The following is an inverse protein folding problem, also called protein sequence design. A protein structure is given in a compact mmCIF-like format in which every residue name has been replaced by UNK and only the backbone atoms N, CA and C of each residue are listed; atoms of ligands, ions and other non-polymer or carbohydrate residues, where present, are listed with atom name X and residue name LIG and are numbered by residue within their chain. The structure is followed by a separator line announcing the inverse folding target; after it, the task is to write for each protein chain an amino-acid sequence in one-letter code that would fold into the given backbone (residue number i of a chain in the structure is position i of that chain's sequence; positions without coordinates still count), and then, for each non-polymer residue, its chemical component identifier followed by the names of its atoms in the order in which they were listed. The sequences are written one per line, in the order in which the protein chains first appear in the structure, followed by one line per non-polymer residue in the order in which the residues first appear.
data_IF_386549942480
#
_entry.id   IF_386549942480
#
_cell.length_a   1.000
_cell.length_b   1.000
_cell.length_c   1.000
_cell.angle_alpha   90.00
_cell.angle_beta   90.00
_cell.angle_gamma   90.00
#
_symmetry.space_group_name_H-M   'P 1'
#
loop_
_entity.id
_entity.type
_entity.pdbx_description
1 polymer ?
#
# COMPACT_ATOMS: atom_id res chain seq x y z
N UNK A 1 14.77 -1.98 -8.03
CA UNK A 1 14.25 -1.20 -6.89
C UNK A 1 13.66 -0.20 -7.14
N UNK A 2 12.53 0.35 -6.90
CA UNK A 2 11.33 1.89 -7.74
C UNK A 2 11.53 2.57 -6.56
N UNK A 3 11.96 3.84 -6.56
CA UNK A 3 11.85 4.72 -5.76
C UNK A 3 10.29 5.77 -6.20
N UNK A 4 10.52 6.53 -5.37
CA UNK A 4 9.50 7.14 -5.37
C UNK A 4 8.78 8.07 -7.12
N UNK A 5 10.28 8.69 -7.36
CA UNK A 5 10.17 9.28 -9.13
C UNK A 5 9.57 8.51 -9.83
N UNK A 6 10.26 7.18 -9.91
CA UNK A 6 10.47 5.86 -10.95
C UNK A 6 8.55 5.78 -10.82
N UNK A 7 7.94 5.47 -9.53
CA UNK A 7 6.73 5.08 -9.74
C UNK A 7 5.88 6.14 -10.14
N UNK A 8 6.29 7.41 -10.08
CA UNK A 8 5.41 8.18 -10.27
C UNK A 8 5.08 8.67 -11.86
N UNK A 9 6.28 8.25 -12.63
CA UNK A 9 6.68 8.20 -13.91
C UNK A 9 5.98 6.70 -14.65
N UNK A 10 5.91 5.40 -14.02
CA UNK A 10 5.22 4.91 -14.21
C UNK A 10 4.05 4.43 -14.23
N UNK A 11 3.37 5.16 -13.62
CA UNK A 11 1.96 5.79 -13.59
C UNK A 11 1.61 6.71 -14.31
N UNK A 12 2.96 7.86 -15.19
CA UNK A 12 2.41 8.55 -15.97
C UNK A 12 2.08 7.61 -17.86
N UNK A 13 3.00 6.75 -17.52
CA UNK A 13 3.18 6.10 -18.75
C UNK A 13 2.26 5.35 -19.01
N UNK A 14 1.60 4.20 -17.85
CA UNK A 14 0.15 3.58 -17.36
C UNK A 14 -1.05 4.34 -17.96
N UNK A 15 -0.92 5.99 -17.03
CA UNK A 15 -2.15 6.63 -17.82
C UNK A 15 -2.04 6.72 -19.20
N UNK A 16 -1.11 6.94 -20.31
CA UNK A 16 -0.96 6.94 -21.59
C UNK A 16 -1.07 5.79 -21.71
N UNK A 17 -0.93 4.73 -21.66
CA UNK A 17 -1.35 3.17 -22.09
C UNK A 17 -2.70 3.15 -22.38
N UNK A 18 -3.42 3.47 -21.21
CA UNK A 18 -4.70 3.42 -21.15
C UNK A 18 -5.70 4.31 -21.70
N UNK A 19 -5.01 5.81 -22.13
CA UNK A 19 -5.51 6.60 -22.98
C UNK A 19 -5.57 5.79 -24.39
N UNK A 20 -4.50 5.19 -24.90
CA UNK A 20 -4.41 4.86 -26.01
C UNK A 20 -5.87 3.49 -26.21
N UNK A 21 -5.98 2.71 -25.06
CA UNK A 21 -6.93 1.84 -25.51
C UNK A 21 -8.34 2.83 -24.98
N UNK A 22 -8.44 3.88 -25.04
CA UNK A 22 -9.76 4.45 -24.27
C UNK A 22 -10.23 3.95 -23.24
N UNK A 23 -9.59 3.51 -22.60
CA UNK A 23 -9.91 3.17 -20.68
C UNK A 23 -9.40 4.04 -19.91
N UNK A 24 -10.48 3.62 -19.16
CA UNK A 24 -10.17 4.22 -17.37
C UNK A 24 -9.99 3.78 -16.29
N UNK A 25 -8.81 3.96 -15.42
CA UNK A 25 -8.21 2.87 -14.88
C UNK A 25 -8.20 3.55 -13.30
N UNK A 26 -8.63 2.70 -12.31
CA UNK A 26 -8.59 3.27 -10.72
C UNK A 26 -7.76 1.78 -10.04
N UNK A 27 -7.00 2.81 -9.49
CA UNK A 27 -5.69 1.96 -8.81
C UNK A 27 -5.69 2.34 -7.00
N UNK A 28 -5.71 1.28 -6.18
CA UNK A 28 -5.53 1.40 -4.97
C UNK A 28 -4.23 1.00 -4.31
N UNK A 29 -3.26 1.44 -4.15
CA UNK A 29 -2.12 1.30 -3.57
C UNK A 29 -2.09 0.88 -2.06
N UNK A 30 -1.49 -0.60 -1.65
CA UNK A 30 -0.79 -0.48 -0.76
C UNK A 30 0.55 -0.45 -0.17
N UNK A 31 1.09 -1.33 1.32
CA UNK A 31 2.21 -1.77 1.29
C UNK A 31 3.67 -0.69 1.09
N UNK A 32 4.48 -0.92 0.74
CA UNK A 32 5.66 -0.40 0.40
C UNK A 32 5.75 0.74 -0.43
N UNK A 33 4.33 0.61 -1.64
CA UNK A 33 4.66 1.42 -2.38
C UNK A 33 3.43 2.72 -1.43
N UNK A 34 2.75 2.29 -1.28
CA UNK A 34 2.02 3.63 -0.37
C UNK A 34 3.06 4.23 0.61
N UNK A 35 3.41 3.44 1.71
CA UNK A 35 4.67 3.84 2.63
C UNK A 35 6.09 5.01 1.40
N UNK A 36 6.41 4.60 0.58
CA UNK A 36 6.81 5.57 -0.54
C UNK A 36 6.11 7.30 -1.05
N UNK A 37 5.01 6.73 -1.77
CA UNK A 37 4.66 7.61 -2.24
C UNK A 37 3.90 8.52 -1.96
N UNK A 38 2.85 7.98 -1.22
CA UNK A 38 1.73 9.09 -0.27
C UNK A 38 2.13 9.53 1.25
N UNK A 39 3.46 8.68 1.67
CA UNK A 39 3.69 9.38 3.54
C UNK A 39 5.14 9.40 3.30
N UNK A 40 6.12 9.56 2.25
CA UNK A 40 7.37 9.60 2.26
C UNK A 40 8.19 9.16 3.54
N UNK A 41 7.77 7.55 3.73
CA UNK A 41 8.55 6.62 4.68
C UNK A 41 9.35 5.89 4.16
N UNK A 42 9.41 5.33 2.62
CA UNK A 42 10.20 5.14 2.35
C UNK A 42 11.31 5.31 1.01
N UNK A 43 12.91 5.32 1.25
CA UNK A 43 13.17 5.91 -0.17
C UNK A 43 12.58 4.99 -1.59
N UNK A 44 12.61 3.45 -1.20
CA UNK A 44 11.99 2.48 -2.35
C UNK A 44 11.34 1.11 -1.60
N UNK A 45 10.76 0.83 -2.51
CA UNK A 45 10.22 -0.48 -2.58
C UNK A 45 10.73 -1.40 -3.80
N UNK A 46 10.61 -2.85 -3.75
CA UNK A 46 10.55 -3.99 -4.54
C UNK A 46 9.70 -3.67 -5.72
N UNK A 47 8.34 -3.63 -5.57
CA UNK A 47 7.08 -3.65 -6.29
C UNK A 47 5.56 -2.94 -5.63
N UNK A 48 4.77 -2.47 -6.60
CA UNK A 48 3.57 -1.48 -6.33
C UNK A 48 2.54 -2.46 -5.88
N UNK A 49 2.39 -3.23 -5.07
CA UNK A 49 1.02 -3.83 -4.16
C UNK A 49 -0.25 -3.35 -4.26
N UNK A 50 -1.46 -3.46 -4.96
CA UNK A 50 -2.72 -3.00 -5.23
C UNK A 50 -3.31 -3.94 -6.05
N UNK A 51 -4.69 -3.57 -5.82
CA UNK A 51 -5.66 -3.63 -6.61
C UNK A 51 -6.31 -2.60 -7.60
N UNK A 52 -6.77 -3.04 -8.79
CA UNK A 52 -7.17 -2.05 -9.76
C UNK A 52 -8.36 -2.70 -10.57
N UNK A 53 -9.20 -1.71 -10.96
CA UNK A 53 -10.42 -1.95 -12.33
C UNK A 53 -10.51 -1.00 -13.17
N UNK A 54 -10.40 -1.38 -14.25
CA UNK A 54 -11.09 -2.79 -15.04
C UNK A 54 -9.36 -3.99 -14.79
N UNK A 55 -9.71 -4.72 -14.68
CA UNK A 55 -9.01 -5.71 -14.15
C UNK A 55 -7.70 -6.20 -15.12
N UNK A 56 -8.24 -6.40 -15.96
CA UNK A 56 -7.17 -7.10 -17.46
C UNK A 56 -6.61 -5.65 -18.03
N UNK A 57 -7.45 -4.67 -18.29
CA UNK A 57 -6.91 -3.85 -19.37
C UNK A 57 -5.57 -3.54 -18.42
N UNK A 58 -5.64 -2.61 -17.34
CA UNK A 58 -4.97 -2.07 -16.43
C UNK A 58 -3.68 -2.89 -16.48
N UNK A 59 -3.76 -4.39 -15.87
CA UNK A 59 -2.97 -5.35 -16.09
C UNK A 59 -2.23 -5.39 -17.42
N UNK A 60 -2.73 -5.22 -18.58
CA UNK A 60 -2.16 -5.29 -19.79
C UNK A 60 -1.33 -4.48 -20.34
N UNK A 61 -1.87 -2.97 -19.66
CA UNK A 61 -0.88 -1.99 -19.74
C UNK A 61 0.12 -1.44 -19.20
N UNK A 62 -0.04 -1.90 -18.04
CA UNK A 62 0.69 -2.39 -16.90
C UNK A 62 2.19 -2.96 -17.33
N UNK A 63 2.29 -4.00 -17.52
CA UNK A 63 2.74 -5.13 -18.91
C UNK A 63 3.74 -4.40 -20.17
N UNK A 64 3.08 -3.58 -20.49
CA UNK A 64 3.82 -3.20 -22.15
C UNK A 64 4.23 -1.66 -21.12
N UNK A 65 3.98 -1.19 -20.26
CA UNK A 65 4.82 0.04 -19.53
C UNK A 65 6.68 -0.71 -19.15
N UNK A 66 6.19 -1.75 -18.44
CA UNK A 66 7.01 -2.71 -18.21
C UNK A 66 8.30 -2.83 -19.10
N UNK A 67 7.61 -3.74 -20.11
CA UNK A 67 8.72 -3.61 -21.19
C UNK A 67 9.58 -2.77 -22.07
N UNK A 68 9.17 -1.72 -21.84
CA UNK A 68 9.93 -0.37 -22.22
C UNK A 68 11.18 0.06 -21.12
N UNK A 69 11.06 -0.91 -19.92
CA UNK A 69 12.13 -0.72 -19.28
C UNK A 69 13.33 -1.95 -18.77
N UNK A 70 14.65 -1.85 -19.04
CA UNK A 70 15.45 -3.33 -18.74
C UNK A 70 15.23 -3.55 -17.13
N UNK A 71 14.79 -2.30 -16.28
CA UNK A 71 15.30 -2.61 -14.87
C UNK A 71 13.77 -2.41 -14.32
N UNK A 72 13.00 -2.80 -14.64
CA UNK A 72 11.25 -2.75 -14.16
C UNK A 72 10.95 -4.23 -14.17
N UNK A 73 10.36 -5.05 -13.33
CA UNK A 73 9.93 -6.40 -13.38
C UNK A 73 8.72 -6.68 -13.82
N UNK A 74 8.31 -7.65 -14.97
CA UNK A 74 7.05 -7.59 -15.70
C UNK A 74 5.83 -7.55 -14.70
N UNK A 75 6.01 -7.97 -13.01
CA UNK A 75 5.03 -7.78 -12.11
C UNK A 75 5.06 -6.55 -11.40
N UNK A 76 5.44 -5.34 -11.85
CA UNK A 76 5.87 -4.38 -10.76
C UNK A 76 4.83 -4.02 -10.33
N UNK A 77 3.67 -3.85 -10.57
CA UNK A 77 2.26 -3.43 -10.03
C UNK A 77 1.44 -4.97 -10.48
N UNK A 78 1.29 -5.45 -8.97
CA UNK A 78 0.80 -6.72 -8.86
C UNK A 78 -0.14 -6.89 -7.35
N UNK A 79 -1.24 -7.52 -7.53
CA UNK A 79 -2.18 -7.79 -6.83
C UNK A 79 -2.32 -8.95 -6.20
N UNK A 80 -1.03 -9.64 -5.76
CA UNK A 80 -0.96 -10.75 -4.65
C UNK A 80 -1.38 -10.61 -3.39
N UNK A 81 -1.73 -9.17 -2.81
CA UNK A 81 -2.15 -8.64 -1.73
C UNK A 81 -3.70 -8.97 -1.82
N UNK A 82 -4.26 -9.33 -2.49
CA UNK A 82 -5.66 -9.12 -2.85
C UNK A 82 -6.54 -10.00 -1.68
N UNK A 83 -5.82 -10.89 -1.21
CA UNK A 83 -6.09 -12.17 -0.13
C UNK A 83 -6.26 -11.77 1.15
N UNK A 84 -6.02 -10.61 0.84
CA UNK A 84 -5.10 -10.11 2.61
C UNK A 84 -5.74 -8.86 3.00
N UNK A 85 -6.01 -8.44 2.03
CA UNK A 85 -6.57 -6.66 2.57
C UNK A 85 -7.87 -7.35 3.14
N UNK A 86 -8.33 -5.68 4.34
CA UNK A 86 -9.43 -5.82 5.04
C UNK A 86 -10.69 -5.99 3.93
N UNK A 87 -11.97 -5.57 4.25
CA UNK A 87 -13.08 -4.78 3.43
C UNK A 87 -12.71 -3.17 3.41
N UNK A 88 -13.44 -2.58 3.40
CA UNK A 88 -13.22 -1.29 2.17
C UNK A 88 -12.53 -0.47 3.48
N UNK A 89 -11.78 0.60 2.95
CA UNK A 89 -10.88 1.24 3.53
C UNK A 89 -11.76 2.41 4.02
N UNK A 90 -12.19 2.92 5.17
CA UNK A 90 -12.68 4.21 5.86
C UNK A 90 -12.55 5.41 5.84
N UNK A 91 -11.12 5.07 5.93
CA UNK A 91 -10.08 6.44 6.53
C UNK A 91 -10.04 7.44 4.96
N UNK A 92 -9.66 8.65 5.52
CA UNK A 92 -9.36 9.49 3.82
C UNK A 92 -8.15 9.06 2.95
N UNK A 93 -8.48 8.84 2.01
CA UNK A 93 -7.26 8.05 0.97
C UNK A 93 -6.79 9.08 -0.02
N UNK A 94 -5.24 8.91 0.54
CA UNK A 94 -4.83 10.16 -0.19
C UNK A 94 -4.30 9.64 -1.70
N UNK A 95 -5.12 10.49 -2.73
CA UNK A 95 -4.59 10.43 -4.53
C UNK A 95 -3.40 10.88 -4.71
N UNK A 96 -2.37 9.69 -4.61
CA UNK A 96 -1.08 9.87 -5.52
C UNK A 96 -0.73 10.33 -6.99
N UNK A 97 -1.54 10.41 -7.77
CA UNK A 97 -1.57 10.39 -9.00
C UNK A 97 -2.87 10.23 -9.71
N UNK A 98 -3.63 11.24 -10.21
CA UNK A 98 -4.27 12.03 -10.71
C UNK A 98 -3.77 12.15 -12.39
N UNK A 99 -4.68 11.87 -13.45
CA UNK A 99 -4.01 11.56 -14.89
C UNK A 99 -5.66 11.79 -15.78
N UNK A 100 -5.74 11.62 -17.29
CA UNK A 100 -6.88 11.98 -17.59
C UNK A 100 -7.87 10.13 -17.55
N UNK A 101 -6.50 8.93 -17.67
CA UNK A 101 -7.08 8.28 -17.98
C UNK A 101 -7.19 6.99 -16.51
N UNK A 102 -6.02 7.88 -15.66
CA UNK A 102 -5.91 6.73 -14.09
C UNK A 102 -5.49 7.75 -13.06
N UNK A 103 -6.47 6.86 -12.29
CA UNK A 103 -6.17 7.74 -10.56
C UNK A 103 -5.95 6.34 -9.66
N UNK A 104 -5.01 6.85 -8.93
CA UNK A 104 -4.05 6.23 -8.32
C UNK A 104 -4.12 7.21 -6.64
N UNK A 105 -4.94 5.74 -5.58
CA UNK A 105 -4.98 6.15 -4.45
C UNK A 105 -4.10 5.57 -3.45
N UNK A 106 -3.70 6.04 -2.27
CA UNK A 106 -3.06 4.56 -1.33
C UNK A 106 -4.07 4.79 -0.25
N UNK A 107 -3.92 3.50 0.28
CA UNK A 107 -4.87 3.22 1.90
C UNK A 107 -4.40 4.26 2.67
N UNK A 108 -5.34 4.41 3.63
CA UNK A 108 -5.78 5.61 4.80
C UNK A 108 -4.62 4.98 5.81
N UNK A 109 -3.88 5.22 6.66
CA UNK A 109 -3.01 5.53 7.27
C UNK A 109 -3.64 4.09 8.80
N UNK A 110 -4.93 4.63 8.69
CA UNK A 110 -5.59 3.13 9.65
C UNK A 110 -5.19 1.98 8.82
N UNK A 111 -5.85 1.87 7.11
CA UNK A 111 -6.05 0.70 6.72
C UNK A 111 -4.62 -0.10 6.57
N UNK A 112 -3.32 1.20 6.08
CA UNK A 112 -2.01 0.31 6.14
C UNK A 112 -1.67 -0.07 7.41
N UNK A 113 -1.88 0.71 8.16
CA UNK A 113 -1.63 0.10 9.94
C UNK A 113 -2.41 -1.35 9.84
N UNK A 114 -3.52 -1.63 10.05
CA UNK A 114 -4.38 -2.77 10.04
C UNK A 114 -3.58 -3.90 9.15
N UNK A 115 -2.99 -3.57 7.50
CA UNK A 115 -2.41 -4.24 6.96
C UNK A 115 -1.39 -5.03 7.27
N UNK A 116 -0.31 -3.84 8.03
CA UNK A 116 0.98 -4.16 8.80
C UNK A 116 0.81 -5.19 10.18
N UNK A 117 -0.33 -4.44 10.27
CA UNK A 117 -0.21 -5.38 11.79
C UNK A 117 -0.45 -6.46 11.23
N UNK A 118 -1.14 -7.25 10.79
CA UNK A 118 -1.80 -8.12 10.84
C UNK A 118 -0.60 -8.89 9.97
N UNK A 119 -0.01 -8.56 8.78
CA UNK A 119 1.18 -9.41 8.17
C UNK A 119 2.21 -9.33 9.53
N UNK A 120 2.52 -9.04 10.12
CA UNK A 120 3.35 -9.01 11.50
C UNK A 120 4.63 -9.50 10.89
N UNK A 121 5.22 -8.73 9.79
CA UNK A 121 6.68 -8.42 9.86
C UNK A 121 8.14 -7.96 10.83
N UNK A 122 8.04 -8.56 11.53
CA UNK A 122 8.50 -8.14 12.54
C UNK A 122 9.66 -7.64 11.98
N UNK A 123 10.57 -6.47 12.66
CA UNK A 123 12.46 -5.95 12.30
C UNK A 123 12.21 -5.38 10.38
N UNK A 124 11.08 -5.68 9.54
CA UNK A 124 11.17 -5.08 8.05
C UNK A 124 10.19 -3.80 9.03
N UNK A 125 8.88 -4.03 9.13
CA UNK A 125 8.14 -2.85 9.06
C UNK A 125 7.56 -1.66 10.06
N UNK A 126 8.74 -1.53 10.99
CA UNK A 126 8.97 -1.06 12.61
C UNK A 126 8.57 0.30 12.20
N UNK A 127 9.90 1.29 11.72
CA UNK A 127 9.35 2.42 11.17
C UNK A 127 8.30 2.71 10.66
N UNK A 128 7.52 1.92 9.69
CA UNK A 128 5.94 2.04 9.31
C UNK A 128 5.25 2.49 9.99
N UNK A 129 5.27 1.38 10.80
CA UNK A 129 4.14 0.93 11.93
C UNK A 129 4.29 2.27 13.16
N UNK A 130 5.48 2.71 13.53
CA UNK A 130 5.62 3.74 14.27
C UNK A 130 5.31 5.10 13.64
N UNK A 131 5.26 5.13 12.27
CA UNK A 131 5.04 6.55 11.62
C UNK A 131 3.02 6.36 11.55
N UNK A 132 3.14 4.95 10.75
CA UNK A 132 1.49 5.10 10.90
C UNK A 132 0.96 5.22 12.27
N UNK A 133 0.71 5.09 13.50
CA UNK A 133 0.71 5.00 14.74
C UNK A 133 0.34 6.64 15.04
N UNK A 134 1.50 7.15 14.97
CA UNK A 134 1.40 8.96 15.05
C UNK A 134 0.20 9.45 13.75
N UNK A 135 0.41 9.11 12.71
CA UNK A 135 -0.72 9.56 11.96
C UNK A 135 -1.82 9.42 12.30
N UNK A 136 -2.46 8.07 12.47
CA UNK A 136 -3.68 7.64 13.38
C UNK A 136 -3.92 8.46 15.06
N UNK A 137 -2.82 9.01 15.61
CA UNK A 137 -2.91 9.67 16.83
C UNK A 137 -3.07 8.18 17.76
N UNK A 138 -2.29 7.00 17.39
CA UNK A 138 -2.41 5.88 18.33
C UNK A 138 -1.27 5.94 19.22
N UNK A 139 -1.58 5.54 20.79
CA UNK A 139 -0.32 5.84 21.45
C UNK A 139 -0.15 4.42 22.40
N UNK A 140 -1.32 3.77 22.32
CA UNK A 140 -1.15 2.32 23.11
C UNK A 140 -1.41 1.07 22.79
N UNK A 141 -0.57 0.07 23.18
CA UNK A 141 -1.14 -1.31 22.25
C UNK A 141 -2.43 -1.83 22.01
N UNK A 142 -3.44 -1.51 23.02
CA UNK A 142 -4.59 -1.49 22.78
C UNK A 142 -5.67 -0.71 22.02
N UNK A 143 -5.34 0.03 21.74
CA UNK A 143 -5.62 1.09 20.49
C UNK A 143 -5.20 0.49 19.18
N UNK A 144 -4.27 0.30 19.15
CA UNK A 144 -3.62 -0.51 17.91
C UNK A 144 -4.24 -2.03 17.44
N UNK A 145 -4.86 -2.73 18.66
CA UNK A 145 -5.31 -3.95 18.52
C UNK A 145 -6.84 -4.11 18.20
N UNK A 146 -7.31 -3.13 18.60
CA UNK A 146 -8.98 -2.82 18.61
C UNK A 146 -9.19 -2.07 16.70
N UNK A 147 -7.86 -1.21 16.51
CA UNK A 147 -8.00 -1.04 14.85
C UNK A 147 -8.21 -2.23 13.85
N UNK A 148 -7.00 -3.20 14.63
CA UNK A 148 -6.61 -4.41 13.77
C UNK A 148 -8.24 -5.32 13.77
N UNK A 149 -8.67 -5.12 14.94
CA UNK A 149 -10.18 -5.92 14.84
C UNK A 149 -11.07 -5.12 13.92
N UNK A 150 -11.41 -3.90 13.83
CA UNK A 150 -12.41 -3.33 13.20
C UNK A 150 -11.95 -3.30 11.50
N UNK A 151 -10.61 -3.64 11.13
CA UNK A 151 -10.45 -3.63 9.95
C UNK A 151 -10.57 -5.50 9.64
N UNK A 152 -10.25 -6.26 10.58
CA UNK A 152 -10.63 -7.78 10.21
C UNK A 152 -11.58 -7.92 11.05
N UNK A 153 -12.64 -8.16 11.39
CA UNK A 153 -13.66 -8.04 11.80
C UNK A 153 -13.77 -9.73 12.33
N UNK A 154 -13.77 -10.71 13.36
CA UNK A 154 -13.65 -11.64 14.04
C UNK A 154 -12.81 -12.56 13.49
N UNK A 155 -11.37 -11.94 12.78
CA UNK A 155 -10.28 -12.60 12.91
C UNK A 155 -9.41 -12.72 14.35
N UNK A 156 -8.96 -14.16 14.48
CA UNK A 156 -8.35 -13.95 15.71
C UNK A 156 -7.01 -13.42 15.51
N UNK A 157 -6.56 -12.34 16.74
CA UNK A 157 -5.28 -11.41 16.69
C UNK A 157 -4.71 -12.53 17.34
N UNK A 158 -3.50 -12.85 16.78
CA UNK A 158 -2.42 -13.61 17.75
C UNK A 158 -1.34 -12.95 18.71
N UNK A 159 -0.98 -13.60 19.88
CA UNK A 159 -0.63 -13.12 20.74
C UNK A 159 0.40 -12.65 20.41
N UNK A 160 1.51 -12.77 19.45
CA UNK A 160 2.65 -12.10 18.76
C UNK A 160 2.23 -10.60 18.48
N UNK A 161 1.08 -10.11 18.21
CA UNK A 161 0.89 -9.00 17.57
C UNK A 161 1.29 -7.92 18.81
N UNK A 162 0.43 -8.26 19.42
CA UNK A 162 0.96 -7.75 21.00
C UNK A 162 2.03 -7.57 21.62
N UNK A 163 2.51 -8.57 21.80
CA UNK A 163 4.14 -9.05 22.54
C UNK A 163 4.97 -7.87 21.23
N UNK A 164 4.82 -7.82 19.76
CA UNK A 164 5.55 -7.04 19.22
C UNK A 164 5.48 -5.69 19.58
N UNK A 165 3.98 -5.10 19.70
CA UNK A 165 3.26 -3.82 19.53
C UNK A 165 4.29 -3.54 21.21
N UNK A 166 4.20 -3.77 22.12
CA UNK A 166 4.53 -3.83 23.45
C UNK A 166 6.33 -3.38 23.19
N UNK A 167 6.78 -4.32 22.73
CA UNK A 167 8.34 -4.06 22.28
C UNK A 167 9.12 -3.12 21.55
N UNK A 168 7.80 -2.24 20.68
CA UNK A 168 7.81 -1.43 19.65
C UNK A 168 7.76 0.02 20.09
N UNK A 169 6.57 -0.35 21.06
CA UNK A 169 6.11 1.31 21.92
C UNK A 169 7.15 1.67 22.82
N UNK A 170 7.87 0.79 23.33
CA UNK A 170 8.61 0.73 24.44
C UNK A 170 9.96 1.06 23.85
N UNK A 171 10.16 0.96 22.76
CA UNK A 171 11.90 1.47 22.25
C UNK A 171 11.65 2.70 21.36
N UNK A 172 9.93 2.68 21.23
CA UNK A 172 9.99 4.38 20.78
C UNK A 172 9.64 5.61 21.10
N UNK A 173 9.65 5.20 22.56
CA UNK A 173 9.20 6.01 23.67
C UNK A 173 10.22 7.20 23.66
#
# INVERSE_FOLDING_TARGET
MLTRDLILRLFAELDAELSEDGTRGDVFIVGGAAMAVAYDARPSTRDVDGIWHPSREVREAAARVAARHDDVDADWLNDGVKGFLPGDDRGERPVVYEGEHLTVSAGSPEYLLATKLLASRVSRDEDDILLLYRLCGLTTVDEGLDLLERYYPGRPIEAKVRFFLEGLLASGA
#
